data_IF_249634638612
#
_entry.id   IF_249634638612
#
_cell.length_a   1.000
_cell.length_b   1.000
_cell.length_c   1.000
_cell.angle_alpha   90.00
_cell.angle_beta   90.00
_cell.angle_gamma   90.00
#
_symmetry.space_group_name_H-M   'P 1'
#
loop_
_entity.id
_entity.type
_entity.pdbx_description
1 polymer ?
#
# COMPACT_ATOMS: atom_id res chain seq x y z
N UNK A 1 -17.01 -19.33 -11.15
CA UNK A 1 -17.48 -18.73 -9.63
C UNK A 1 -16.38 -17.55 -9.68
N UNK A 2 -16.81 -16.54 -9.10
CA UNK A 2 -16.54 -15.08 -8.83
C UNK A 2 -15.00 -15.42 -7.90
N UNK A 3 -14.11 -14.81 -8.30
CA UNK A 3 -13.28 -14.30 -7.23
C UNK A 3 -13.45 -12.96 -7.21
N UNK A 4 -12.67 -12.62 -5.46
CA UNK A 4 -12.85 -11.56 -4.91
C UNK A 4 -11.92 -10.98 -5.64
N UNK A 5 -11.89 -9.25 -5.31
CA UNK A 5 -10.83 -8.60 -5.74
C UNK A 5 -9.11 -8.76 -4.56
N UNK A 6 -8.35 -7.94 -5.34
CA UNK A 6 -7.32 -8.35 -4.25
C UNK A 6 -7.06 -6.87 -3.86
N UNK A 7 -6.77 -6.70 -3.09
CA UNK A 7 -6.86 -4.70 -2.68
C UNK A 7 -5.92 -5.02 -1.41
N UNK A 8 -5.26 -3.81 -1.68
CA UNK A 8 -4.63 -2.97 -0.17
C UNK A 8 -4.99 -1.86 -0.09
N UNK A 9 -5.18 -2.11 1.19
CA UNK A 9 -6.25 -0.69 2.11
C UNK A 9 -5.08 -0.18 3.10
N UNK A 10 -4.25 0.97 2.90
CA UNK A 10 -3.43 1.64 3.61
C UNK A 10 -3.83 2.92 4.26
N UNK A 11 -3.84 3.01 5.35
CA UNK A 11 -4.68 4.21 6.87
C UNK A 11 -3.18 4.50 7.08
N UNK A 12 -2.82 6.10 6.78
CA UNK A 12 -2.39 7.34 7.11
C UNK A 12 -2.67 7.98 8.52
N UNK A 13 -2.20 7.72 9.18
CA UNK A 13 -2.26 8.58 10.98
C UNK A 13 -1.32 9.52 11.03
N UNK A 14 -1.74 10.10 11.34
CA UNK A 14 -0.12 11.90 12.36
C UNK A 14 0.05 10.82 13.71
N UNK A 15 0.94 11.56 14.07
CA UNK A 15 1.36 10.73 15.64
C UNK A 15 0.09 11.04 16.68
N UNK A 16 -0.75 11.39 16.74
CA UNK A 16 -2.36 12.02 17.40
C UNK A 16 -3.27 10.48 16.93
N UNK A 17 -2.61 9.46 15.89
CA UNK A 17 -3.77 8.70 15.44
C UNK A 17 -5.05 9.24 14.95
N UNK A 18 -4.63 10.75 14.17
CA UNK A 18 -5.64 11.14 13.53
C UNK A 18 -5.64 11.04 11.66
N UNK A 19 -6.53 10.68 11.30
CA UNK A 19 -6.37 9.90 9.87
C UNK A 19 -5.99 11.49 9.09
N UNK A 20 -5.13 10.99 7.86
CA UNK A 20 -4.75 12.10 7.40
C UNK A 20 -5.08 11.71 5.82
N UNK A 21 -5.95 12.80 5.47
CA UNK A 21 -6.72 12.96 4.50
C UNK A 21 -5.12 13.86 2.96
N UNK A 22 -5.06 13.23 1.79
CA UNK A 22 -4.73 14.41 1.05
C UNK A 22 -2.94 13.94 1.19
N UNK A 23 -2.99 12.76 1.51
CA UNK A 23 -1.34 11.92 1.83
C UNK A 23 -0.89 11.14 0.76
N UNK A 24 0.38 11.51 0.17
CA UNK A 24 0.57 10.63 -1.07
C UNK A 24 0.98 9.31 -0.35
N UNK A 25 0.71 7.86 -0.99
CA UNK A 25 1.10 7.15 -1.04
C UNK A 25 1.58 6.26 -1.95
N UNK A 26 2.81 5.32 -1.76
CA UNK A 26 3.48 4.74 -2.59
C UNK A 26 3.61 3.50 -2.08
N UNK A 27 3.42 2.91 -2.99
CA UNK A 27 3.91 1.27 -2.54
C UNK A 27 4.33 0.13 -3.74
N UNK A 28 5.69 -0.59 -3.28
CA UNK A 28 6.42 -0.92 -4.27
C UNK A 28 7.01 -1.95 -3.87
N UNK A 29 7.63 -2.87 -4.67
CA UNK A 29 8.52 -4.06 -4.79
C UNK A 29 9.88 -3.86 -4.19
N UNK A 30 10.53 -4.06 -3.77
CA UNK A 30 11.51 -4.43 -3.53
C UNK A 30 12.64 -5.83 -3.60
N UNK A 31 13.84 -6.16 -3.96
CA UNK A 31 14.76 -7.14 -4.14
C UNK A 31 14.84 -7.88 -2.32
N UNK A 32 15.35 -8.76 -2.03
CA UNK A 32 16.10 -9.45 -1.22
C UNK A 32 17.30 -8.44 -0.59
N UNK A 33 17.78 -7.36 -1.02
CA UNK A 33 18.92 -6.55 -0.64
C UNK A 33 17.88 -4.69 -0.43
N UNK A 34 16.34 -5.09 -0.43
CA UNK A 34 16.27 -4.06 -0.42
C UNK A 34 16.11 -2.72 -1.69
N UNK A 35 16.28 -3.18 -2.60
CA UNK A 35 16.20 -2.28 -3.97
C UNK A 35 15.00 -2.11 -4.53
N UNK A 36 14.42 -1.29 -4.68
CA UNK A 36 13.05 -1.25 -5.49
C UNK A 36 13.35 -1.97 -7.00
N UNK A 37 12.67 -2.87 -7.87
CA UNK A 37 12.36 -3.56 -8.91
C UNK A 37 11.89 -3.30 -9.49
N UNK A 38 10.90 -1.70 -9.56
CA UNK A 38 10.20 -1.71 -10.53
C UNK A 38 8.99 -2.75 -11.03
N UNK A 39 8.75 -3.90 -10.48
CA UNK A 39 7.96 -4.70 -10.99
C UNK A 39 6.56 -4.45 -10.67
N UNK A 40 6.56 -3.71 -9.54
CA UNK A 40 5.64 -2.73 -8.87
C UNK A 40 5.69 -1.34 -8.10
N UNK A 41 5.51 -0.32 -8.74
CA UNK A 41 5.13 0.60 -8.16
C UNK A 41 3.95 1.32 -8.26
N UNK A 42 2.93 1.95 -7.15
CA UNK A 42 1.77 2.35 -7.10
C UNK A 42 1.61 3.48 -6.31
N UNK A 43 0.93 4.49 -6.70
CA UNK A 43 1.31 5.72 -6.23
C UNK A 43 -0.37 6.10 -6.25
N UNK A 44 -1.03 6.50 -4.98
CA UNK A 44 -2.03 7.49 -4.62
C UNK A 44 -2.31 8.28 -3.33
N UNK A 45 -3.62 9.03 -3.66
CA UNK A 45 -3.68 10.24 -2.40
C UNK A 45 -4.49 9.50 -1.24
N UNK A 46 -4.38 9.59 -0.07
CA UNK A 46 -5.40 9.58 0.77
C UNK A 46 -6.89 10.43 0.87
N UNK A 47 -7.88 9.27 0.68
CA UNK A 47 -9.10 10.35 0.95
C UNK A 47 -9.06 11.07 2.19
N UNK A 48 -10.62 11.77 2.44
CA UNK A 48 -11.04 12.21 3.88
C UNK A 48 -10.64 11.18 5.41
N UNK A 49 -10.72 9.93 4.69
CA UNK A 49 -10.91 9.20 6.01
C UNK A 49 -9.25 8.47 6.34
N UNK A 50 -8.30 8.80 5.35
CA UNK A 50 -6.88 8.37 5.91
C UNK A 50 -6.78 7.37 4.86
N UNK A 51 -7.39 6.71 4.07
CA UNK A 51 -7.25 5.39 3.41
C UNK A 51 -6.48 5.78 1.82
N UNK A 52 -5.79 5.11 1.34
CA UNK A 52 -5.51 4.81 -0.24
C UNK A 52 -5.31 3.19 -0.36
N UNK A 53 -6.29 3.19 -1.27
CA UNK A 53 -6.80 1.89 -1.91
C UNK A 53 -5.78 1.47 -3.10
N UNK A 54 -5.37 0.71 -3.23
CA UNK A 54 -4.99 -0.31 -4.60
C UNK A 54 -5.65 -1.61 -4.61
N UNK A 55 -5.83 -1.42 -5.76
CA UNK A 55 -6.04 -2.72 -6.77
C UNK A 55 -5.29 -3.63 -7.36
N UNK A 56 -5.16 -4.66 -6.89
CA UNK A 56 -3.55 -5.66 -7.86
C UNK A 56 -4.40 -7.04 -8.26
N UNK A 57 -5.45 -6.75 -8.87
CA UNK A 57 -6.27 -7.88 -9.87
C UNK A 57 -5.32 -7.83 -10.71
N UNK A 58 -4.75 -6.86 -11.69
CA UNK A 58 -4.07 -7.43 -13.02
C UNK A 58 -2.75 -7.86 -12.70
N UNK A 59 -1.80 -7.50 -11.19
CA UNK A 59 -0.99 -8.23 -10.57
C UNK A 59 -0.80 -9.98 -10.83
N UNK A 60 -2.28 -10.38 -10.08
CA UNK A 60 -2.37 -11.29 -10.17
C UNK A 60 -2.88 -12.48 -11.85
N UNK A 61 -3.71 -11.65 -12.49
CA UNK A 61 -3.94 -11.66 -13.78
C UNK A 61 -2.53 -12.05 -14.44
N UNK A 62 -1.54 -11.36 -14.02
CA UNK A 62 -0.14 -11.54 -14.99
C UNK A 62 0.60 -12.79 -14.75
N UNK A 63 0.49 -13.65 -13.29
CA UNK A 63 1.23 -14.75 -13.00
C UNK A 63 1.28 -14.68 -11.94
N UNK A 64 1.20 -13.67 -11.21
CA UNK A 64 1.69 -13.65 -9.64
C UNK A 64 0.93 -14.69 -8.93
N UNK A 65 1.48 -15.45 -7.93
CA UNK A 65 0.87 -16.33 -7.32
C UNK A 65 0.95 -16.49 -5.45
N UNK A 66 -0.29 -16.54 -4.76
CA UNK A 66 0.48 -16.72 -3.35
C UNK A 66 0.40 -14.89 -2.66
N UNK A 67 1.19 -14.26 -2.12
CA UNK A 67 1.28 -13.30 -1.89
C UNK A 67 2.51 -13.03 -2.23
N UNK A 68 2.19 -11.53 -1.76
CA UNK A 68 3.79 -10.23 -2.33
C UNK A 68 3.68 -9.68 -1.22
N UNK A 69 5.12 -9.33 -0.31
CA UNK A 69 5.68 -7.94 0.63
C UNK A 69 6.17 -6.77 0.04
N UNK A 70 4.92 -6.06 -0.07
CA UNK A 70 5.42 -4.97 -0.81
C UNK A 70 5.91 -3.60 0.80
N UNK A 71 6.58 -2.67 0.33
CA UNK A 71 6.81 -1.77 1.10
C UNK A 71 6.20 -0.52 1.11
N UNK A 72 5.75 0.67 1.75
CA UNK A 72 4.38 1.51 2.06
C UNK A 72 5.50 2.88 2.26
N UNK A 73 5.36 3.95 1.40
CA UNK A 73 5.97 5.10 1.64
C UNK A 73 5.06 6.13 1.91
N UNK A 74 4.62 6.72 3.21
CA UNK A 74 3.45 7.73 3.13
C UNK A 74 3.94 8.93 3.19
N UNK A 75 3.68 10.28 2.72
CA UNK A 75 4.31 11.78 2.63
C UNK A 75 3.33 12.33 2.78
N UNK A 76 3.23 13.43 3.52
CA UNK A 76 2.46 14.83 3.65
C UNK A 76 2.90 16.20 3.95
N UNK A 77 2.91 17.24 3.33
CA UNK A 77 4.09 18.46 3.75
C UNK A 77 5.03 17.97 4.00
N UNK A 78 5.78 18.02 5.49
CA UNK A 78 7.26 17.42 5.88
C UNK A 78 7.19 16.61 6.66
N UNK A 79 6.10 15.25 6.50
CA UNK A 79 6.20 14.58 7.90
C UNK A 79 5.34 13.49 6.79
N UNK A 80 6.57 12.28 7.00
CA UNK A 80 6.90 10.57 6.51
C UNK A 80 6.70 9.69 6.99
N UNK A 81 6.57 8.58 6.69
CA UNK A 81 6.41 7.46 7.30
C UNK A 81 6.74 6.52 6.57
N UNK A 82 6.72 5.21 6.78
CA UNK A 82 6.53 4.15 5.81
C UNK A 82 6.33 2.90 6.78
N UNK A 83 6.05 2.16 5.77
CA UNK A 83 5.92 0.55 6.92
C UNK A 83 5.96 -1.04 5.72
N UNK A 84 5.17 -1.99 5.63
CA UNK A 84 5.47 -3.17 5.19
C UNK A 84 4.21 -3.62 5.10
N UNK A 85 3.50 -4.46 4.02
CA UNK A 85 2.23 -4.80 3.76
C UNK A 85 2.73 -6.39 2.87
N UNK A 86 1.66 -7.40 3.85
CA UNK A 86 1.47 -8.50 2.86
C UNK A 86 -0.08 -8.81 2.14
N UNK A 87 0.53 -8.56 0.84
CA UNK A 87 -1.09 -8.57 -0.12
C UNK A 87 -0.99 -9.84 -0.71
N UNK A 88 -2.52 -10.68 0.12
CA UNK A 88 -2.74 -11.84 -0.17
C UNK A 88 -3.46 -11.68 -1.43
N UNK A 89 -3.65 -13.16 -2.47
CA UNK A 89 -4.73 -12.43 -3.58
C UNK A 89 -6.11 -13.24 -3.04
N UNK A 90 -7.07 -12.31 -3.63
CA UNK A 90 -8.58 -12.31 -3.05
C UNK A 90 -8.51 -11.77 -1.96
N UNK A 91 -8.25 -10.77 -1.21
CA UNK A 91 -8.57 -10.54 -0.24
C UNK A 91 -8.30 -8.79 -0.06
N UNK A 92 -8.86 -8.34 0.81
CA UNK A 92 -8.93 -6.65 1.56
C UNK A 92 -7.91 -6.84 2.59
N UNK A 93 -6.42 -6.71 1.86
CA UNK A 93 -5.34 -6.41 2.93
C UNK A 93 -4.73 -5.05 3.48
N UNK A 94 -5.19 -5.29 4.89
CA UNK A 94 -4.47 -3.87 5.95
C UNK A 94 -2.91 -3.52 6.03
N UNK A 95 -2.79 -2.07 6.29
CA UNK A 95 -1.77 -1.74 7.05
C UNK A 95 -1.75 -0.19 7.01
N UNK A 96 -1.43 -0.07 8.54
CA UNK A 96 -1.56 1.86 8.60
C UNK A 96 0.05 2.23 8.54
N UNK A 97 0.60 3.51 8.22
CA UNK A 97 1.46 4.10 8.38
C UNK A 97 0.99 5.29 9.36
N UNK A 98 1.99 5.55 10.07
CA UNK A 98 2.30 7.43 10.95
C UNK A 98 3.21 7.62 10.86
N UNK A 99 2.69 9.19 9.93
CA UNK A 99 3.89 10.19 9.34
C UNK A 99 4.17 11.11 10.41
N UNK A 100 5.37 11.71 10.31
CA UNK A 100 5.64 12.26 11.40
C UNK A 100 7.18 13.08 10.99
#
# INVERSE_FOLDING_TARGET
>A
MKNRDTIASITVLDINNIPVGGAEVRIYSVDSQGIPTGRINYTTTTDASGKAIFNFNDLYKKGQAGFAVLNIEAEKNNLAGNGIIKVEEEKTNEATVTIQ
#
